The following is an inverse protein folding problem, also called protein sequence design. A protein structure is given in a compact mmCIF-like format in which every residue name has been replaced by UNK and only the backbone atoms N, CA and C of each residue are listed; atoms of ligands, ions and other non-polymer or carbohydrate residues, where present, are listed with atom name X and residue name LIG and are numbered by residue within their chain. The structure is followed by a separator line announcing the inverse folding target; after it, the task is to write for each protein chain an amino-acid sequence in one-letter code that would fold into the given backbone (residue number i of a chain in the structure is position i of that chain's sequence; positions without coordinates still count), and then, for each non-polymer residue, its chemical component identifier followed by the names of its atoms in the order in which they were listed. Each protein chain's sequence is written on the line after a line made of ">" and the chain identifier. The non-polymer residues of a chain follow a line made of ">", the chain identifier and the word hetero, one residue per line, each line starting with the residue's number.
data_IF_866431743832
#
_entry.id   IF_866431743832
#
_cell.length_a   1.000
_cell.length_b   1.000
_cell.length_c   1.000
_cell.angle_alpha   90.00
_cell.angle_beta   90.00
_cell.angle_gamma   90.00
#
_symmetry.space_group_name_H-M   'P 1'
#
loop_
_entity.id
_entity.type
_entity.pdbx_description
1 polymer ?
#
# COMPACT_ATOMS: atom_id res chain seq x y z
N UNK A 1 10.57 17.79 10.52
CA UNK A 1 9.82 16.98 10.81
C UNK A 1 9.99 15.89 11.70
N UNK A 2 8.78 16.27 13.15
CA UNK A 2 8.64 15.09 14.06
C UNK A 2 8.28 13.88 13.83
N UNK A 3 9.27 12.93 13.82
CA UNK A 3 9.37 11.43 13.55
C UNK A 3 8.54 10.75 14.20
N UNK A 4 8.82 10.74 15.77
CA UNK A 4 8.58 9.76 17.02
C UNK A 4 6.91 10.61 16.80
N UNK A 5 6.07 9.16 17.64
CA UNK A 5 4.96 9.03 17.59
C UNK A 5 4.90 8.33 19.24
N UNK A 6 3.10 8.61 19.14
CA UNK A 6 2.97 8.08 20.53
C UNK A 6 1.91 6.85 20.38
N UNK A 7 1.96 5.46 20.41
CA UNK A 7 1.22 4.18 20.35
C UNK A 7 -0.71 5.27 21.08
N UNK A 8 -1.79 5.15 20.35
CA UNK A 8 -2.66 5.44 20.96
C UNK A 8 -3.16 4.27 21.64
N UNK A 9 -3.44 2.86 21.38
CA UNK A 9 -3.80 2.02 21.67
C UNK A 9 -2.78 1.03 21.75
N UNK A 10 -2.90 -0.85 22.09
CA UNK A 10 -2.04 -1.73 21.93
C UNK A 10 -2.08 -2.18 20.58
N UNK A 11 -0.97 -2.78 19.75
CA UNK A 11 -1.28 -3.55 18.13
C UNK A 11 0.21 -4.18 18.14
N UNK A 12 -0.36 -5.25 17.43
CA UNK A 12 0.38 -6.57 16.91
C UNK A 12 1.24 -6.09 15.93
N UNK A 13 2.71 -5.66 16.14
CA UNK A 13 3.87 -5.64 15.40
C UNK A 13 4.63 -6.97 15.38
N UNK A 14 5.16 -6.99 14.04
CA UNK A 14 6.09 -7.69 13.38
C UNK A 14 7.78 -7.78 13.72
N UNK A 15 8.37 -8.01 14.20
CA UNK A 15 9.96 -7.81 14.70
C UNK A 15 10.90 -7.90 13.39
N UNK A 16 11.04 -6.43 12.82
CA UNK A 16 12.32 -7.13 11.62
C UNK A 16 13.56 -6.99 12.53
N UNK A 17 15.06 -8.30 12.07
CA UNK A 17 14.55 -9.46 10.73
C UNK A 17 13.73 -10.51 11.45
N UNK A 18 13.53 -10.97 12.65
CA UNK A 18 12.93 -12.21 13.09
C UNK A 18 11.85 -12.61 12.71
N UNK A 19 11.32 -11.45 12.41
CA UNK A 19 9.72 -11.71 11.87
C UNK A 19 8.07 -12.54 12.86
N UNK A 20 9.37 -12.57 14.18
CA UNK A 20 8.13 -12.41 15.41
C UNK A 20 6.95 -11.23 15.40
N UNK A 21 5.66 -12.08 16.45
CA UNK A 21 4.73 -10.59 16.29
C UNK A 21 4.98 -10.74 17.62
N UNK A 22 5.16 -9.54 17.82
CA UNK A 22 5.52 -8.83 19.83
C UNK A 22 3.81 -7.81 19.77
N UNK A 23 3.50 -8.15 21.16
CA UNK A 23 2.29 -6.90 20.96
C UNK A 23 3.33 -5.83 21.59
N UNK A 24 2.86 -4.58 21.36
CA UNK A 24 3.41 -2.92 21.52
C UNK A 24 2.77 -2.47 22.37
N UNK A 25 2.65 -2.30 23.66
CA UNK A 25 1.71 -1.63 24.44
C UNK A 25 1.58 0.15 24.05
N UNK A 26 -0.20 0.47 24.33
CA UNK A 26 -0.68 1.42 24.06
C UNK A 26 0.54 2.38 25.20
N UNK A 27 0.59 3.56 24.19
CA UNK A 27 1.63 4.90 24.93
C UNK A 27 2.82 4.59 24.91
N UNK A 28 3.25 3.65 24.12
CA UNK A 28 4.53 3.31 23.59
C UNK A 28 5.41 4.22 22.56
N UNK A 29 6.71 5.09 23.10
CA UNK A 29 7.11 5.89 21.96
C UNK A 29 8.09 5.07 21.48
N UNK A 30 7.55 5.61 19.93
CA UNK A 30 8.41 4.99 19.04
C UNK A 30 8.27 5.59 17.67
N UNK A 31 9.89 5.42 16.82
CA UNK A 31 9.71 6.17 15.61
C UNK A 31 9.49 6.19 14.24
N UNK A 32 9.23 6.64 14.00
CA UNK A 32 8.61 5.74 11.94
C UNK A 32 9.80 6.26 11.48
N UNK A 33 9.87 5.06 10.59
CA UNK A 33 10.98 5.51 9.56
C UNK A 33 10.07 5.40 8.56
N UNK A 34 9.10 4.55 8.11
CA UNK A 34 9.03 4.39 6.48
C UNK A 34 7.92 3.98 6.77
N UNK A 35 6.71 4.15 5.51
CA UNK A 35 5.14 4.13 5.42
C UNK A 35 5.62 3.43 3.79
N UNK A 36 5.49 2.34 3.72
CA UNK A 36 5.40 1.75 2.35
C UNK A 36 3.91 0.51 1.97
N UNK A 37 3.24 1.21 0.71
CA UNK A 37 2.05 0.19 0.83
C UNK A 37 1.31 -0.01 1.80
N UNK A 38 0.90 0.74 2.33
CA UNK A 38 0.23 0.02 3.82
C UNK A 38 0.49 -0.75 4.55
N UNK A 39 1.99 -0.31 5.06
CA UNK A 39 2.81 -0.83 6.05
C UNK A 39 3.58 0.46 6.88
N UNK A 40 3.98 0.18 8.72
CA UNK A 40 4.65 0.86 8.99
C UNK A 40 5.74 0.68 9.66
N UNK A 41 6.89 0.84 9.06
CA UNK A 41 8.16 0.92 9.74
C UNK A 41 8.28 1.66 11.25
N UNK A 42 8.64 1.13 12.05
CA UNK A 42 8.66 1.90 13.62
C UNK A 42 9.69 1.66 14.28
N UNK A 43 10.76 2.06 14.60
CA UNK A 43 11.73 1.93 15.68
C UNK A 43 11.79 2.21 17.30
N UNK A 44 11.63 1.01 17.95
CA UNK A 44 11.00 0.71 19.47
C UNK A 44 12.73 1.16 19.96
N UNK A 45 12.53 1.04 21.67
CA UNK A 45 13.58 1.24 22.30
C UNK A 45 14.18 -0.62 22.53
N UNK A 46 13.29 -1.50 21.61
CA UNK A 46 13.44 -2.92 22.00
C UNK A 46 14.15 -3.36 20.31
N UNK A 47 14.20 -2.36 19.50
CA UNK A 47 14.67 -2.16 17.69
C UNK A 47 13.68 -2.64 17.05
N UNK A 48 13.48 -3.09 15.49
CA UNK A 48 12.59 -2.29 14.52
C UNK A 48 11.42 -3.39 14.69
N UNK A 49 10.42 -2.91 14.39
CA UNK A 49 9.36 -3.17 14.15
C UNK A 49 7.73 -2.97 13.44
N UNK A 50 7.78 -3.81 12.36
CA UNK A 50 6.58 -3.42 11.15
C UNK A 50 5.01 -3.81 11.76
N UNK A 51 4.55 -2.24 11.71
CA UNK A 51 2.88 -2.63 12.02
C UNK A 51 2.36 -2.51 10.60
N UNK A 52 0.90 -3.62 10.80
CA UNK A 52 0.11 -3.65 9.26
C UNK A 52 -0.99 -2.33 8.73
N UNK A 53 -1.46 -1.87 8.13
CA UNK A 53 -1.29 -0.68 8.03
C UNK A 53 -3.08 -0.86 8.32
N UNK A 54 -3.65 -1.38 8.44
CA UNK A 54 -4.60 -1.85 9.23
C UNK A 54 -4.82 -1.09 11.10
N UNK A 55 -3.23 -1.18 11.31
CA UNK A 55 -3.28 -0.85 12.82
C UNK A 55 -2.55 1.04 12.47
N UNK A 56 -2.45 1.67 11.72
CA UNK A 56 -2.32 2.74 11.18
C UNK A 56 -3.26 3.78 11.76
N UNK A 57 -3.98 4.23 12.42
CA UNK A 57 -4.45 4.29 13.37
C UNK A 57 -4.26 4.51 14.51
N UNK A 58 -3.44 3.50 15.45
CA UNK A 58 -2.99 3.51 16.54
C UNK A 58 -1.70 4.37 16.18
N UNK A 59 -1.09 5.04 15.54
CA UNK A 59 0.35 5.49 14.94
C UNK A 59 -0.30 7.07 14.82
N UNK A 60 -1.32 7.62 15.00
CA UNK A 60 -2.17 9.05 14.35
C UNK A 60 -1.92 8.79 12.68
N UNK A 61 -1.60 7.83 12.13
CA UNK A 61 -1.75 7.94 10.24
C UNK A 61 -2.77 7.38 9.85
N UNK A 62 -3.25 8.64 9.26
CA UNK A 62 -4.62 8.31 8.92
C UNK A 62 -3.98 7.28 7.40
N UNK A 63 -4.89 5.74 8.07
CA UNK A 63 -4.55 4.57 6.99
C UNK A 63 -5.15 5.31 5.47
N UNK A 64 -3.75 5.27 4.69
CA UNK A 64 -3.77 5.66 2.92
C UNK A 64 -5.42 4.50 2.43
N UNK A 65 -6.38 5.23 2.57
CA UNK A 65 -7.23 4.20 1.73
C UNK A 65 -6.45 3.21 0.86
N UNK A 66 -6.32 1.75 1.07
CA UNK A 66 -6.07 1.12 0.05
C UNK A 66 -6.85 0.57 -1.14
N UNK A 67 -8.48 1.23 -0.42
CA UNK A 67 -9.39 0.88 -1.54
C UNK A 67 -9.15 2.39 -2.22
N UNK A 68 -8.62 2.18 -3.20
CA UNK A 68 -8.27 3.69 -4.08
C UNK A 68 -9.50 2.62 -4.93
N UNK A 69 -10.91 3.15 -4.70
CA UNK A 69 -11.92 3.21 -6.29
C UNK A 69 -11.42 3.67 -6.98
N UNK A 70 -10.93 3.03 -8.04
CA UNK A 70 -10.40 3.33 -8.87
C UNK A 70 -12.07 3.63 -10.08
N UNK A 71 -12.49 4.92 -10.77
CA UNK A 71 -13.73 5.02 -11.50
C UNK A 71 -13.47 3.60 -12.60
N UNK A 72 -14.80 2.89 -12.60
CA UNK A 72 -14.86 2.08 -13.77
C UNK A 72 -15.52 2.81 -14.58
N UNK A 73 -15.48 2.39 -16.20
CA UNK A 73 -16.45 3.00 -16.78
C UNK A 73 -17.83 2.40 -17.20
N UNK A 74 -18.78 2.98 -17.48
CA UNK A 74 -19.76 2.73 -17.58
C UNK A 74 -20.27 1.64 -17.85
N UNK A 75 -19.42 0.40 -18.13
CA UNK A 75 -19.66 -0.75 -18.98
C UNK A 75 -19.10 -2.02 -17.79
N UNK A 76 -18.46 -1.13 -16.42
CA UNK A 76 -18.11 -2.03 -15.81
C UNK A 76 -16.93 -2.57 -15.61
N UNK A 77 -15.46 -2.02 -16.97
CA UNK A 77 -14.63 -1.99 -17.49
C UNK A 77 -13.62 -1.09 -16.78
N UNK A 78 -12.14 -1.32 -16.30
CA UNK A 78 -11.68 -0.39 -15.71
C UNK A 78 -11.23 0.48 -16.45
N UNK A 79 -11.33 2.24 -15.88
CA UNK A 79 -10.80 3.18 -16.92
C UNK A 79 -9.20 3.25 -17.28
N UNK A 80 -8.58 2.83 -18.40
CA UNK A 80 -7.51 3.09 -18.52
C UNK A 80 -6.51 4.66 -17.88
N UNK A 81 -7.45 5.46 -17.86
CA UNK A 81 -6.93 6.84 -17.26
C UNK A 81 -6.70 6.82 -15.86
N UNK A 82 -7.48 6.05 -15.35
CA UNK A 82 -7.29 5.52 -13.91
C UNK A 82 -6.55 5.05 -13.79
N UNK A 83 -6.28 3.79 -14.50
CA UNK A 83 -5.26 2.75 -14.13
C UNK A 83 -3.33 3.65 -14.66
N UNK A 84 -3.54 4.60 -15.26
CA UNK A 84 -2.26 5.18 -15.70
C UNK A 84 -1.76 6.19 -14.48
N UNK A 85 -2.72 6.70 -13.93
CA UNK A 85 -2.87 7.47 -12.97
C UNK A 85 -2.29 6.73 -11.26
N UNK A 86 -3.01 5.45 -11.54
CA UNK A 86 -2.33 4.31 -10.51
C UNK A 86 -1.01 4.33 -10.51
N UNK A 87 -0.50 4.10 -11.92
CA UNK A 87 0.90 3.57 -12.00
C UNK A 87 2.35 5.03 -11.41
N UNK A 88 1.79 6.29 -12.08
CA UNK A 88 2.14 7.62 -11.53
C UNK A 88 2.73 7.43 -10.26
N UNK A 89 2.04 7.04 -9.55
CA UNK A 89 2.03 6.39 -7.37
C UNK A 89 3.15 5.83 -7.56
N UNK A 90 3.70 5.17 -7.88
CA UNK A 90 4.52 3.97 -8.22
C UNK A 90 6.09 4.51 -8.56
N UNK A 91 6.53 5.18 -7.32
CA UNK A 91 7.80 5.99 -7.23
C UNK A 91 9.07 5.14 -7.29
N UNK A 92 10.39 5.25 -7.94
CA UNK A 92 11.35 4.65 -7.87
C UNK A 92 11.83 4.51 -6.26
N UNK A 93 12.44 3.74 -5.23
CA UNK A 93 12.91 3.72 -3.88
C UNK A 93 14.46 4.89 -4.25
N UNK A 94 14.80 4.80 -5.23
CA UNK A 94 16.55 5.33 -4.83
C UNK A 94 16.19 6.95 -5.84
N UNK A 95 15.65 7.03 -6.89
CA UNK A 95 15.04 8.34 -7.66
C UNK A 95 13.67 8.72 -6.73
N UNK A 96 13.43 9.98 -6.59
CA UNK A 96 12.05 10.45 -6.36
C UNK A 96 11.22 10.86 -7.98
N UNK A 97 10.93 9.69 -8.48
CA UNK A 97 10.52 10.21 -9.83
C UNK A 97 9.89 8.77 -9.95
N UNK A 98 8.38 8.72 -11.28
CA UNK A 98 7.47 7.60 -10.83
C UNK A 98 8.18 7.05 -12.26
N UNK A 99 7.29 5.50 -12.28
CA UNK A 99 8.02 4.69 -13.14
C UNK A 99 7.29 5.24 -14.90
N UNK A 100 6.46 6.26 -14.97
CA UNK A 100 5.72 6.53 -15.89
C UNK A 100 6.68 7.70 -16.62
N UNK A 101 7.44 8.31 -15.88
CA UNK A 101 8.02 9.52 -16.10
C UNK A 101 9.17 9.33 -16.24
N UNK A 102 10.01 8.07 -15.46
CA UNK A 102 11.13 7.32 -16.00
C UNK A 102 10.99 6.73 -17.34
N UNK A 103 9.99 6.64 -17.72
CA UNK A 103 9.38 5.54 -19.34
C UNK A 103 9.75 4.47 -19.17
N UNK A 104 9.65 3.54 -17.89
CA UNK A 104 9.59 2.03 -17.52
C UNK A 104 8.24 1.44 -18.14
N UNK A 105 6.95 2.39 -18.70
CA UNK A 105 6.11 1.62 -18.49
C UNK A 105 6.09 2.16 -20.37
N UNK A 106 6.05 1.56 -21.07
CA UNK A 106 5.90 1.53 -22.94
C UNK A 106 4.61 1.50 -23.23
N UNK A 107 3.71 0.82 -22.89
CA UNK A 107 2.66 0.28 -23.29
C UNK A 107 1.68 0.08 -21.98
N UNK A 108 0.27 0.48 -21.83
CA UNK A 108 -0.80 -0.05 -21.29
C UNK A 108 -2.01 -0.22 -22.21
N UNK A 109 -2.00 -2.03 -22.33
CA UNK A 109 -3.74 -2.30 -23.27
C UNK A 109 -4.37 -3.30 -21.89
N UNK A 110 -5.69 -3.06 -22.22
CA UNK A 110 -6.69 -3.71 -21.15
C UNK A 110 -7.56 -4.39 -21.91
N UNK A 111 -7.75 -5.98 -22.04
CA UNK A 111 -8.33 -6.73 -22.28
C UNK A 111 -9.31 -7.29 -22.03
N UNK A 112 -10.80 -7.47 -22.47
CA UNK A 112 -11.68 -8.33 -21.59
C UNK A 112 -11.55 -9.88 -21.66
N UNK A 113 -11.28 -10.04 -20.68
CA UNK A 113 -11.25 -11.80 -20.25
C UNK A 113 -12.72 -12.50 -19.85
N UNK A 114 -13.64 -12.94 -21.06
CA UNK A 114 -14.28 -13.79 -20.45
C UNK A 114 -13.67 -15.11 -20.24
N UNK A 115 -14.81 -15.65 -19.21
CA UNK A 115 -13.98 -16.61 -18.59
C UNK A 115 -15.34 -18.15 -19.04
N UNK A 116 -14.85 -19.20 -19.63
CA UNK A 116 -16.09 -20.16 -19.56
C UNK A 116 -17.02 -20.37 -18.41
N UNK A 117 -18.20 -21.30 -18.55
CA UNK A 117 -18.97 -21.53 -17.88
C UNK A 117 -18.30 -22.67 -16.88
N UNK A 118 -19.05 -22.62 -15.75
CA UNK A 118 -20.14 -22.57 -15.20
C UNK A 118 -20.91 -20.68 -14.18
N UNK A 119 -19.14 -20.71 -14.03
CA UNK A 119 -19.18 -18.96 -13.48
C UNK A 119 -18.51 -17.89 -14.68
N UNK A 120 -19.80 -17.19 -15.19
CA UNK A 120 -19.64 -16.26 -16.39
C UNK A 120 -19.38 -15.06 -15.88
N UNK A 121 -18.32 -14.79 -14.84
CA UNK A 121 -17.43 -13.69 -14.28
C UNK A 121 -16.74 -13.07 -15.92
N UNK A 122 -16.65 -11.42 -16.11
CA UNK A 122 -16.34 -10.72 -16.77
C UNK A 122 -15.41 -10.37 -16.07
N UNK A 123 -14.10 -10.71 -16.45
CA UNK A 123 -12.91 -10.47 -15.75
C UNK A 123 -12.04 -9.32 -16.53
N UNK A 124 -11.18 -8.54 -16.25
CA UNK A 124 -9.83 -7.71 -17.11
C UNK A 124 -8.28 -7.92 -17.09
N UNK A 125 -8.10 -7.84 -17.90
CA UNK A 125 -6.49 -8.32 -17.91
C UNK A 125 -5.87 -7.44 -18.47
N UNK A 126 -4.74 -6.56 -17.40
CA UNK A 126 -3.67 -5.47 -17.83
C UNK A 126 -3.08 -5.99 -18.01
N UNK A 127 -2.47 -5.60 -19.43
CA UNK A 127 -1.22 -5.90 -20.32
C UNK A 127 -0.18 -4.64 -20.12
N UNK A 128 0.87 -4.50 -19.08
CA UNK A 128 2.16 -2.94 -18.85
C UNK A 128 3.51 -3.42 -19.73
#
# INVERSE_FOLDING_TARGET
>A
MNRERTLSRQVIATQIPSGEKQPLPAHSRIFLHQTLGGSYTVQTDFGLFRIDGKDGDALGEQAAPTKIAAPTLADGAPDPAAIWTQLRHVFDPEIPVNIVDLGLVYSMDVAKIVSPPPESAIGYRVDV
#
